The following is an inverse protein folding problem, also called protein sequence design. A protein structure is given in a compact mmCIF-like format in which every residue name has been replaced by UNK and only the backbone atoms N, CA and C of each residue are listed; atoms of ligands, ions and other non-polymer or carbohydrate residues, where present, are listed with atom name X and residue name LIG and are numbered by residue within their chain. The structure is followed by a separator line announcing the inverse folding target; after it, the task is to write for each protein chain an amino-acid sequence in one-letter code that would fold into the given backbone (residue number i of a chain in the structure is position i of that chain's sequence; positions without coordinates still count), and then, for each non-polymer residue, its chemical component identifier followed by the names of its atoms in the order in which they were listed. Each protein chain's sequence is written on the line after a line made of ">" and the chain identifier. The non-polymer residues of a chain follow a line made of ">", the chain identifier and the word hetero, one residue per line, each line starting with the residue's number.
data_IF_995801152047
#
_entry.id   IF_995801152047
#
_cell.length_a   1.000
_cell.length_b   1.000
_cell.length_c   1.000
_cell.angle_alpha   90.00
_cell.angle_beta   90.00
_cell.angle_gamma   90.00
#
_symmetry.space_group_name_H-M   'P 1'
#
loop_
_entity.id
_entity.type
_entity.pdbx_description
1 polymer ?
#
# COMPACT_ATOMS: atom_id res chain seq x y z
N UNK A 1 -50.37 -23.11 24.02
CA UNK A 1 -50.76 -24.57 22.83
C UNK A 1 -49.27 -24.88 22.11
N UNK A 2 -48.85 -26.27 23.21
CA UNK A 2 -47.42 -26.40 22.22
C UNK A 2 -47.33 -27.75 21.11
N UNK A 3 -46.77 -26.95 20.50
CA UNK A 3 -46.48 -27.87 19.17
C UNK A 3 -45.18 -28.75 18.99
N UNK A 4 -45.32 -30.26 19.43
CA UNK A 4 -44.02 -30.74 19.22
C UNK A 4 -43.33 -30.59 18.22
N UNK A 5 -42.10 -30.44 17.90
CA UNK A 5 -41.18 -30.61 16.52
C UNK A 5 -41.00 -31.63 16.09
N UNK A 6 -41.13 -32.26 14.97
CA UNK A 6 -41.01 -33.14 14.36
C UNK A 6 -39.44 -34.00 13.86
N UNK A 7 -39.09 -34.93 14.57
CA UNK A 7 -37.89 -35.21 13.97
C UNK A 7 -37.52 -35.46 12.82
N UNK A 8 -36.92 -34.57 12.31
CA UNK A 8 -36.53 -35.00 10.76
C UNK A 8 -34.97 -35.70 10.42
N UNK A 9 -35.65 -36.94 10.08
CA UNK A 9 -34.25 -37.74 10.27
C UNK A 9 -33.67 -37.84 9.06
N UNK A 10 -32.44 -37.05 9.06
CA UNK A 10 -31.74 -36.66 8.49
C UNK A 10 -30.66 -37.88 7.92
N UNK A 11 -31.01 -38.85 6.91
CA UNK A 11 -30.64 -39.66 5.78
C UNK A 11 -29.52 -39.47 5.02
N UNK A 12 -28.46 -40.28 5.58
CA UNK A 12 -26.99 -39.73 5.66
C UNK A 12 -27.31 -39.79 3.87
N UNK A 13 -26.23 -38.90 2.99
CA UNK A 13 -26.18 -39.31 1.36
C UNK A 13 -26.12 -40.62 1.25
N UNK A 14 -25.91 -41.67 0.51
CA UNK A 14 -25.18 -42.60 0.12
C UNK A 14 -23.88 -42.09 -0.68
N UNK A 15 -22.58 -43.04 -0.02
CA UNK A 15 -21.34 -42.57 -0.41
C UNK A 15 -21.04 -42.14 -1.15
N UNK A 16 -20.60 -41.54 -1.94
CA UNK A 16 -20.41 -41.35 -3.88
C UNK A 16 -19.15 -42.82 -3.95
N UNK A 17 -18.86 -43.79 -3.92
CA UNK A 17 -17.76 -44.20 -4.07
C UNK A 17 -17.50 -43.91 -5.21
N UNK A 18 -15.95 -43.15 -5.00
CA UNK A 18 -15.06 -43.02 -5.97
C UNK A 18 -14.35 -43.98 -6.85
N UNK A 19 -15.35 -44.47 -7.89
CA UNK A 19 -14.24 -45.58 -8.22
C UNK A 19 -13.29 -44.86 -8.97
N UNK A 20 -11.86 -45.41 -8.48
CA UNK A 20 -10.53 -44.85 -9.21
C UNK A 20 -10.70 -44.39 -10.22
N UNK A 21 -10.51 -43.71 -11.65
CA UNK A 21 -10.26 -43.57 -12.84
C UNK A 21 -9.73 -44.67 -13.63
N UNK A 22 -9.98 -45.76 -13.81
CA UNK A 22 -8.74 -46.44 -14.58
C UNK A 22 -7.79 -45.63 -15.06
N UNK A 23 -6.83 -46.02 -14.49
CA UNK A 23 -5.84 -45.07 -15.92
C UNK A 23 -5.72 -45.61 -17.07
N UNK A 24 -6.16 -45.04 -18.17
CA UNK A 24 -6.10 -44.89 -19.37
C UNK A 24 -4.83 -45.30 -19.89
N UNK A 25 -4.05 -46.59 -20.54
CA UNK A 25 -2.81 -46.29 -20.18
C UNK A 25 -2.00 -45.07 -21.08
N UNK A 26 -1.24 -44.59 -21.09
CA UNK A 26 -0.62 -43.01 -21.62
C UNK A 26 -0.99 -43.57 -22.95
N UNK A 27 -1.34 -42.11 -23.81
CA UNK A 27 -0.92 -42.86 -25.21
C UNK A 27 0.36 -43.44 -25.66
N UNK A 28 0.21 -44.44 -26.37
CA UNK A 28 1.95 -45.07 -26.69
C UNK A 28 2.76 -44.15 -27.32
N UNK A 29 3.98 -43.61 -27.72
CA UNK A 29 4.41 -42.74 -28.07
C UNK A 29 4.30 -43.29 -29.93
N UNK A 30 3.53 -42.21 -30.35
CA UNK A 30 2.88 -42.33 -31.77
C UNK A 30 4.09 -43.34 -32.84
N UNK A 31 3.77 -43.81 -33.14
CA UNK A 31 4.83 -44.99 -33.90
C UNK A 31 5.67 -43.77 -34.74
N UNK A 32 7.15 -43.63 -34.47
CA UNK A 32 7.90 -42.91 -35.22
C UNK A 32 8.58 -43.51 -36.41
N UNK A 33 7.69 -44.49 -36.82
CA UNK A 33 7.79 -44.77 -38.50
C UNK A 33 7.86 -43.36 -39.59
N UNK A 34 8.99 -43.20 -39.30
CA UNK A 34 9.30 -41.73 -40.21
C UNK A 34 9.42 -42.34 -41.83
N UNK A 35 8.09 -42.81 -42.35
CA UNK A 35 8.02 -43.18 -43.29
C UNK A 35 8.52 -42.50 -44.59
N UNK A 36 10.13 -42.99 -44.81
CA UNK A 36 10.88 -41.89 -45.87
C UNK A 36 9.65 -41.62 -46.98
N UNK A 37 9.76 -40.62 -47.46
CA UNK A 37 8.86 -40.70 -49.09
C UNK A 37 9.88 -40.88 -50.03
N UNK A 38 9.68 -42.26 -50.75
CA UNK A 38 10.41 -42.08 -52.22
C UNK A 38 9.66 -41.24 -53.19
N UNK A 39 10.48 -40.39 -53.58
CA UNK A 39 9.71 -39.47 -54.69
C UNK A 39 10.95 -39.60 -55.81
N UNK A 40 10.24 -38.70 -56.88
CA UNK A 40 11.15 -38.58 -58.12
C UNK A 40 11.25 -36.94 -58.50
N UNK A 41 12.32 -36.48 -58.18
CA UNK A 41 12.52 -34.97 -59.05
C UNK A 41 13.01 -35.33 -59.98
N UNK A 42 12.33 -34.80 -60.97
CA UNK A 42 12.89 -34.62 -62.34
C UNK A 42 13.33 -32.89 -62.28
N UNK A 43 14.28 -32.82 -63.20
CA UNK A 43 15.14 -31.59 -63.61
C UNK A 43 15.29 -31.53 -65.46
N UNK A 44 15.36 -30.00 -65.61
CA UNK A 44 15.94 -29.77 -66.91
C UNK A 44 16.89 -29.92 -66.60
N UNK A 45 17.42 -29.67 -68.57
CA UNK A 45 19.03 -29.50 -68.58
C UNK A 45 20.06 -28.50 -68.19
N UNK A 46 18.99 -27.19 -67.54
CA UNK A 46 19.26 -25.97 -67.08
C UNK A 46 19.08 -25.90 -65.90
N UNK A 47 19.26 -26.77 -65.23
CA UNK A 47 19.66 -27.51 -63.64
C UNK A 47 18.86 -27.47 -62.47
N UNK A 48 17.69 -26.97 -63.36
CA UNK A 48 16.57 -25.92 -61.88
C UNK A 48 15.55 -27.74 -61.91
N UNK A 49 14.37 -27.50 -61.01
CA UNK A 49 13.32 -28.25 -61.09
C UNK A 49 12.47 -28.38 -62.18
N UNK A 50 11.35 -29.30 -62.32
CA UNK A 50 10.73 -29.02 -62.84
C UNK A 50 8.89 -28.10 -62.48
N UNK A 51 9.04 -28.68 -61.03
CA UNK A 51 8.22 -27.53 -60.36
C UNK A 51 8.34 -26.32 -59.63
N UNK A 52 9.97 -25.62 -60.19
CA UNK A 52 10.41 -25.11 -59.78
C UNK A 52 10.41 -23.47 -60.27
N UNK A 53 9.78 -22.41 -60.10
CA UNK A 53 9.37 -20.98 -60.75
C UNK A 53 10.37 -20.93 -61.99
N UNK A 54 10.72 -20.60 -62.61
CA UNK A 54 12.26 -20.53 -63.64
C UNK A 54 12.81 -19.17 -63.70
N UNK A 55 12.54 -18.52 -62.38
CA UNK A 55 13.08 -16.93 -61.98
C UNK A 55 14.47 -17.41 -61.83
N UNK A 56 15.31 -17.39 -62.43
CA UNK A 56 16.93 -17.51 -62.62
C UNK A 56 16.87 -18.87 -63.47
N UNK A 57 16.50 -19.04 -64.58
CA UNK A 57 16.97 -20.09 -65.35
C UNK A 57 18.37 -19.31 -65.95
N UNK A 58 19.19 -20.32 -66.01
CA UNK A 58 20.42 -19.61 -66.87
C UNK A 58 19.86 -19.43 -68.32
N UNK A 59 18.94 -20.55 -69.00
CA UNK A 59 18.69 -20.57 -70.25
C UNK A 59 17.56 -19.66 -70.88
N UNK A 60 17.26 -19.26 -69.79
CA UNK A 60 16.18 -18.07 -70.03
C UNK A 60 16.60 -17.00 -70.48
N UNK A 61 17.68 -16.48 -69.81
CA UNK A 61 18.57 -15.40 -69.97
C UNK A 61 19.04 -15.23 -71.31
N UNK A 62 19.48 -16.74 -71.89
CA UNK A 62 20.53 -17.09 -73.13
C UNK A 62 19.19 -16.73 -74.34
N UNK A 63 18.21 -17.73 -74.12
CA UNK A 63 16.88 -18.08 -75.08
C UNK A 63 15.77 -17.37 -74.97
N UNK A 64 15.50 -16.47 -73.79
CA UNK A 64 14.08 -16.12 -73.94
C UNK A 64 12.65 -16.64 -73.80
N UNK A 65 13.11 -18.07 -74.26
CA UNK A 65 11.70 -19.11 -74.32
C UNK A 65 11.59 -20.09 -72.98
N UNK A 66 10.65 -19.81 -72.19
CA UNK A 66 10.60 -20.68 -70.61
C UNK A 66 10.67 -21.97 -70.72
N UNK A 67 11.36 -22.77 -70.13
CA UNK A 67 11.78 -23.91 -69.68
C UNK A 67 10.39 -24.67 -69.09
N UNK A 68 8.89 -24.18 -69.67
CA UNK A 68 8.40 -24.76 -69.86
C UNK A 68 7.50 -26.41 -69.73
N UNK A 69 7.41 -26.86 -69.50
CA UNK A 69 6.58 -28.36 -69.84
C UNK A 69 5.74 -28.46 -71.21
N UNK A 70 4.68 -27.45 -70.70
CA UNK A 70 3.56 -27.04 -71.59
C UNK A 70 3.81 -26.26 -72.61
N UNK A 71 5.28 -25.48 -72.71
CA UNK A 71 5.79 -24.65 -73.99
C UNK A 71 6.23 -25.47 -74.75
N UNK A 72 5.05 -25.23 -76.59
CA UNK A 72 5.31 -26.27 -78.04
C UNK A 72 6.83 -25.80 -78.12
N UNK A 73 7.21 -25.03 -78.16
CA UNK A 73 8.90 -24.24 -78.20
C UNK A 73 9.93 -24.82 -77.44
N UNK A 74 9.35 -25.86 -76.81
CA UNK A 74 10.52 -27.03 -75.59
C UNK A 74 10.01 -27.88 -75.62
N UNK A 75 8.80 -28.47 -76.05
CA UNK A 75 8.28 -30.18 -76.55
C UNK A 75 8.74 -30.34 -78.10
N UNK A 76 9.05 -29.29 -78.25
CA UNK A 76 9.32 -29.35 -80.03
C UNK A 76 11.30 -30.00 -79.81
N UNK A 77 11.87 -28.89 -79.00
CA UNK A 77 13.35 -30.18 -79.29
C UNK A 77 13.12 -30.58 -78.63
N UNK A 78 14.25 -32.27 -79.46
CA UNK A 78 14.38 -33.56 -79.57
C UNK A 78 15.40 -33.31 -77.94
N UNK A 79 16.23 -32.76 -77.90
CA UNK A 79 17.38 -32.30 -77.10
C UNK A 79 17.00 -32.35 -75.34
N UNK A 80 15.66 -31.62 -74.89
CA UNK A 80 15.37 -31.45 -73.89
C UNK A 80 15.39 -32.92 -72.89
N UNK A 81 16.10 -33.17 -72.65
CA UNK A 81 16.60 -34.66 -71.78
C UNK A 81 16.03 -34.55 -70.08
N UNK A 82 14.89 -34.58 -69.91
CA UNK A 82 14.33 -34.64 -68.28
C UNK A 82 15.24 -35.26 -67.47
N UNK A 83 16.25 -35.30 -67.20
CA UNK A 83 16.90 -35.82 -66.04
C UNK A 83 16.32 -36.63 -64.70
N UNK A 84 16.06 -37.53 -64.26
CA UNK A 84 14.73 -38.06 -63.38
C UNK A 84 15.54 -38.63 -61.73
N UNK A 85 15.80 -37.84 -61.20
CA UNK A 85 16.79 -38.84 -59.64
C UNK A 85 15.30 -39.10 -58.68
N UNK A 86 15.85 -40.57 -58.26
CA UNK A 86 14.87 -40.84 -57.22
C UNK A 86 15.70 -40.48 -55.66
N UNK A 87 14.66 -39.44 -55.15
CA UNK A 87 15.30 -39.34 -53.85
C UNK A 87 14.31 -39.68 -52.57
N UNK A 88 15.53 -40.36 -51.65
CA UNK A 88 14.43 -40.75 -50.26
C UNK A 88 14.67 -39.54 -49.28
N UNK A 89 12.98 -39.42 -48.91
CA UNK A 89 13.05 -38.31 -47.91
C UNK A 89 11.89 -37.66 -47.77
N UNK A 90 11.52 -36.49 -47.03
CA UNK A 90 10.19 -35.70 -47.01
C UNK A 90 9.70 -34.92 -48.28
N UNK A 91 9.30 -35.47 -49.00
CA UNK A 91 8.69 -34.80 -50.50
C UNK A 91 7.67 -33.60 -50.09
N UNK A 92 7.73 -32.57 -50.81
CA UNK A 92 7.72 -31.29 -50.79
C UNK A 92 6.09 -31.23 -50.42
N UNK A 93 5.02 -32.23 -50.62
CA UNK A 93 3.76 -32.29 -50.12
C UNK A 93 3.73 -32.25 -48.31
N UNK A 94 4.66 -33.33 -47.97
CA UNK A 94 5.17 -34.08 -46.70
C UNK A 94 5.76 -32.79 -45.80
N UNK A 95 6.90 -32.40 -46.29
CA UNK A 95 7.17 -31.07 -45.99
C UNK A 95 6.97 -30.00 -45.91
N UNK A 96 5.85 -29.49 -46.60
CA UNK A 96 4.62 -28.11 -46.13
C UNK A 96 3.46 -28.94 -45.14
N UNK A 97 2.80 -29.75 -45.17
CA UNK A 97 2.34 -30.64 -44.22
C UNK A 97 2.81 -30.90 -42.65
N UNK A 98 4.14 -31.01 -42.58
CA UNK A 98 4.89 -30.29 -41.15
C UNK A 98 5.35 -29.48 -40.80
N UNK A 99 5.47 -28.30 -42.41
CA UNK A 99 5.73 -26.69 -41.66
C UNK A 99 4.73 -26.50 -40.98
N UNK A 100 3.41 -26.78 -41.71
CA UNK A 100 2.00 -26.89 -41.81
C UNK A 100 1.67 -26.62 -40.29
N UNK A 101 1.97 -28.25 -39.44
CA UNK A 101 1.90 -28.35 -38.29
C UNK A 101 2.57 -27.89 -37.21
N UNK A 102 3.97 -27.55 -37.56
CA UNK A 102 4.59 -26.98 -36.47
C UNK A 102 4.06 -25.09 -36.52
N UNK A 103 3.67 -24.81 -37.87
CA UNK A 103 3.25 -22.98 -37.48
C UNK A 103 1.88 -23.28 -36.62
N UNK A 104 0.93 -24.33 -36.90
CA UNK A 104 -0.21 -24.57 -35.52
C UNK A 104 -0.05 -25.09 -34.43
N UNK A 105 1.25 -25.57 -33.72
CA UNK A 105 1.32 -26.26 -32.66
C UNK A 105 2.09 -24.53 -31.88
N UNK A 106 2.93 -23.81 -32.44
CA UNK A 106 3.48 -22.55 -32.19
C UNK A 106 2.51 -20.93 -32.07
N UNK A 107 1.46 -20.96 -33.02
CA UNK A 107 0.17 -20.57 -32.83
C UNK A 107 -0.85 -20.87 -31.79
N UNK A 108 -0.84 -22.17 -31.44
CA UNK A 108 -1.78 -23.07 -30.04
C UNK A 108 -0.98 -22.40 -28.77
N UNK A 109 0.37 -22.96 -28.56
CA UNK A 109 1.52 -21.96 -28.05
C UNK A 109 1.62 -20.50 -27.35
N UNK A 110 1.17 -19.54 -28.75
CA UNK A 110 1.38 -18.38 -28.34
C UNK A 110 -0.16 -17.72 -28.25
N UNK A 111 -0.88 -18.73 -28.18
CA UNK A 111 -3.12 -18.49 -27.90
C UNK A 111 -2.99 -18.92 -26.38
N UNK A 112 -2.23 -19.86 -25.56
CA UNK A 112 -1.77 -20.32 -24.40
C UNK A 112 -1.28 -19.70 -23.37
N UNK A 113 0.06 -18.65 -24.22
CA UNK A 113 0.81 -18.22 -23.54
C UNK A 113 0.40 -16.67 -23.31
N UNK A 114 -0.68 -16.11 -24.51
CA UNK A 114 -1.56 -15.00 -23.89
C UNK A 114 -3.17 -15.26 -22.75
N UNK A 115 -3.26 -16.44 -22.77
CA UNK A 115 -4.63 -16.66 -22.09
C UNK A 115 -4.20 -16.86 -20.41
N UNK A 116 -2.70 -16.98 -20.32
CA UNK A 116 -2.32 -17.04 -18.87
C UNK A 116 -1.72 -16.04 -18.95
N UNK A 117 -1.16 -15.18 -19.40
CA UNK A 117 -0.81 -13.62 -19.46
C UNK A 117 -2.41 -12.57 -19.16
N UNK A 118 -3.24 -12.85 -19.67
CA UNK A 118 -4.62 -12.23 -19.26
C UNK A 118 -5.02 -13.01 -17.86
N UNK A 119 -4.67 -14.45 -17.51
CA UNK A 119 -5.11 -14.61 -16.25
C UNK A 119 -4.43 -14.28 -14.97
N UNK A 120 -2.57 -13.93 -15.75
CA UNK A 120 -1.81 -13.26 -14.24
C UNK A 120 -2.15 -11.59 -14.37
N UNK A 121 -3.18 -11.30 -15.68
CA UNK A 121 -2.96 -9.24 -15.66
C UNK A 121 -4.56 -9.46 -14.37
N UNK A 122 -5.59 -10.09 -14.88
CA UNK A 122 -6.79 -10.40 -13.79
C UNK A 122 -6.45 -10.84 -12.23
N UNK A 123 -5.92 -11.73 -11.87
CA UNK A 123 -5.35 -11.51 -10.69
C UNK A 123 -4.52 -10.70 -10.15
N UNK A 124 -3.28 -10.03 -10.94
CA UNK A 124 -2.95 -8.42 -10.27
C UNK A 124 -3.60 -7.92 -10.18
N UNK A 125 -4.62 -7.52 -11.29
CA UNK A 125 -5.51 -6.70 -11.05
C UNK A 125 -6.79 -6.58 -9.80
N UNK A 126 -7.42 -7.82 -9.13
CA UNK A 126 -8.15 -7.81 -8.11
C UNK A 126 -6.86 -7.71 -7.20
N UNK A 127 -5.84 -8.23 -6.99
CA UNK A 127 -4.76 -7.77 -6.28
C UNK A 127 -4.85 -6.21 -5.64
N UNK A 128 -4.41 -6.13 -6.60
CA UNK A 128 -4.24 -4.34 -6.53
C UNK A 128 -5.87 -3.55 -6.09
N UNK A 129 -7.25 -3.95 -6.42
CA UNK A 129 -7.99 -3.68 -6.09
C UNK A 129 -8.46 -3.60 -4.75
N UNK A 130 -8.17 -5.05 -4.42
CA UNK A 130 -8.12 -5.35 -2.81
C UNK A 130 -6.93 -4.74 -1.62
N UNK A 131 -5.82 -4.62 -2.64
CA UNK A 131 -4.76 -3.37 -1.41
C UNK A 131 -5.54 -2.16 -1.69
N UNK A 132 -6.29 -1.55 -2.69
CA UNK A 132 -6.35 -0.12 -2.81
C UNK A 132 -8.30 -0.32 -1.61
N UNK A 133 -8.81 -1.67 -1.14
CA UNK A 133 -9.47 -1.52 -0.50
C UNK A 133 -9.58 -1.46 1.17
N UNK A 134 -8.15 -2.14 1.68
CA UNK A 134 -7.52 -2.40 2.56
C UNK A 134 -7.14 -1.00 2.84
N UNK A 135 -6.39 -0.29 1.96
CA UNK A 135 -5.82 0.58 2.37
C UNK A 135 -6.88 2.26 2.66
N UNK A 136 -8.33 1.81 2.00
CA UNK A 136 -8.99 2.66 2.37
C UNK A 136 -9.57 2.78 3.64
N UNK A 137 -10.60 1.32 3.97
CA UNK A 137 -10.36 0.80 5.09
C UNK A 137 -9.41 1.37 6.46
N UNK A 138 -8.13 1.32 6.08
CA UNK A 138 -6.79 1.54 6.96
C UNK A 138 -7.06 3.30 7.22
N UNK A 139 -6.92 3.93 5.74
CA UNK A 139 -7.43 5.56 5.55
C UNK A 139 -8.62 6.10 6.78
N UNK A 140 -9.36 5.13 6.78
CA UNK A 140 -10.65 5.65 7.61
C UNK A 140 -11.01 5.25 8.74
N UNK A 141 -10.23 4.30 9.39
CA UNK A 141 -10.05 4.08 10.88
C UNK A 141 -8.84 5.27 11.46
N UNK A 142 -7.67 5.43 10.89
CA UNK A 142 -6.69 6.36 11.14
C UNK A 142 -8.11 7.48 11.08
N UNK A 143 -8.63 7.70 10.23
CA UNK A 143 -9.74 8.80 10.34
C UNK A 143 -10.30 9.23 11.73
N UNK A 144 -11.06 8.28 11.56
CA UNK A 144 -11.88 7.79 13.35
C UNK A 144 -11.04 8.23 14.56
N UNK A 145 -9.92 7.43 14.79
CA UNK A 145 -8.92 7.21 16.12
C UNK A 145 -8.71 9.04 15.88
N UNK A 146 -8.15 9.55 14.84
CA UNK A 146 -7.70 11.10 15.40
C UNK A 146 -8.89 12.12 15.64
N UNK A 147 -10.27 11.82 15.00
CA UNK A 147 -11.39 12.67 15.28
C UNK A 147 -11.60 12.16 17.14
N UNK A 148 -11.57 11.02 17.24
CA UNK A 148 -11.34 10.54 18.93
C UNK A 148 -10.43 10.93 19.68
N UNK A 149 -9.38 11.11 18.99
CA UNK A 149 -8.24 11.83 20.13
C UNK A 149 -8.04 13.41 20.07
N UNK A 150 -9.22 14.30 18.84
CA UNK A 150 -9.48 15.65 19.24
C UNK A 150 -10.39 15.70 19.87
N UNK A 151 -11.44 14.89 19.82
CA UNK A 151 -12.28 15.02 21.14
C UNK A 151 -11.99 14.87 22.22
N UNK A 152 -11.45 14.25 22.58
CA UNK A 152 -10.79 13.48 23.95
C UNK A 152 -9.80 14.62 24.09
N UNK A 153 -8.97 15.24 23.59
CA UNK A 153 -8.16 16.63 23.90
C UNK A 153 -9.19 17.58 23.88
N UNK A 154 -10.25 18.29 23.10
CA UNK A 154 -11.00 19.37 23.88
C UNK A 154 -12.22 18.93 25.15
N UNK A 155 -12.54 17.56 25.00
CA UNK A 155 -12.92 17.32 26.49
C UNK A 155 -12.58 17.32 27.80
N UNK A 156 -10.90 17.44 27.53
CA UNK A 156 -9.82 17.52 28.63
C UNK A 156 -9.85 19.21 28.76
N UNK A 157 -9.77 20.13 27.62
CA UNK A 157 -9.56 21.53 27.74
C UNK A 157 -10.69 22.19 28.60
N UNK A 158 -11.91 20.99 28.31
CA UNK A 158 -13.08 22.02 29.15
C UNK A 158 -13.51 21.50 30.10
N UNK A 159 -12.58 20.69 30.62
CA UNK A 159 -12.28 19.79 32.23
C UNK A 159 -11.33 21.29 33.24
N UNK A 160 -10.49 21.42 31.91
CA UNK A 160 -9.16 21.91 32.82
C UNK A 160 -10.14 23.82 32.90
N UNK A 161 -11.06 24.34 31.88
CA UNK A 161 -11.55 25.47 31.92
C UNK A 161 -12.89 25.31 32.97
N UNK A 162 -13.19 24.28 33.28
CA UNK A 162 -14.00 24.22 34.55
C UNK A 162 -13.58 24.11 35.56
N UNK A 163 -12.06 23.34 36.16
CA UNK A 163 -11.61 23.64 36.91
C UNK A 163 -10.90 25.46 37.25
N UNK A 164 -10.24 25.83 36.44
CA UNK A 164 -9.84 26.88 36.67
C UNK A 164 -11.19 27.74 37.11
N UNK A 165 -12.18 27.73 36.83
CA UNK A 165 -13.46 28.64 36.68
C UNK A 165 -13.77 28.50 38.18
N UNK A 166 -13.81 26.94 38.66
CA UNK A 166 -14.37 26.62 39.95
C UNK A 166 -13.21 26.88 40.89
N UNK A 167 -11.54 27.39 40.98
CA UNK A 167 -10.75 28.04 41.49
C UNK A 167 -10.90 29.36 41.66
N UNK A 168 -11.17 29.86 40.68
CA UNK A 168 -11.27 31.04 40.77
C UNK A 168 -12.27 31.62 41.59
N UNK A 169 -13.33 31.03 41.76
CA UNK A 169 -15.09 30.92 42.53
C UNK A 169 -13.89 30.54 44.00
N UNK A 170 -13.33 29.53 44.54
CA UNK A 170 -13.10 29.41 45.52
C UNK A 170 -12.22 30.85 46.03
N UNK A 171 -11.48 31.01 45.16
CA UNK A 171 -10.59 32.37 45.47
C UNK A 171 -11.28 33.38 46.08
N UNK A 172 -12.29 33.79 45.34
CA UNK A 172 -13.05 35.04 45.38
C UNK A 172 -13.81 34.52 46.65
N UNK A 173 -14.48 33.69 46.94
CA UNK A 173 -15.32 33.19 48.46
C UNK A 173 -14.22 33.27 49.11
N UNK A 174 -13.06 32.99 49.20
CA UNK A 174 -11.87 33.01 50.48
C UNK A 174 -11.54 34.79 50.75
N UNK A 175 -11.44 35.26 49.47
CA UNK A 175 -10.97 37.05 49.41
C UNK A 175 -12.10 37.49 50.22
N UNK A 176 -13.45 37.01 49.51
CA UNK A 176 -15.16 37.90 50.60
C UNK A 176 -14.98 37.48 52.09
N UNK A 177 -14.69 36.34 52.41
CA UNK A 177 -14.42 35.21 53.71
C UNK A 177 -13.10 35.97 54.92
N UNK A 178 -12.04 36.68 53.99
CA UNK A 178 -11.03 37.57 54.73
C UNK A 178 -11.40 38.89 54.71
N UNK A 179 -12.42 39.41 53.78
CA UNK A 179 -12.95 40.87 54.12
C UNK A 179 -13.48 41.12 55.12
N UNK A 180 -14.89 39.95 55.55
CA UNK A 180 -15.79 40.29 56.20
C UNK A 180 -15.14 39.98 57.56
N UNK A 181 -14.56 38.86 58.10
CA UNK A 181 -13.31 39.06 58.84
C UNK A 181 -12.68 39.90 59.43
N UNK A 182 -12.10 40.75 58.47
CA UNK A 182 -11.59 42.03 58.80
C UNK A 182 -12.63 42.89 59.54
N UNK A 183 -13.90 43.13 58.74
CA UNK A 183 -14.80 43.92 58.94
C UNK A 183 -15.17 43.53 60.39
N UNK A 184 -15.48 42.47 60.30
CA UNK A 184 -16.27 42.11 62.00
C UNK A 184 -15.15 42.51 63.18
N UNK A 185 -13.98 42.12 62.81
CA UNK A 185 -12.98 42.42 63.76
C UNK A 185 -12.79 44.07 64.17
N UNK A 186 -12.63 45.20 62.87
CA UNK A 186 -12.43 46.48 63.25
C UNK A 186 -13.93 46.81 63.91
N UNK A 187 -15.42 46.04 63.87
CA UNK A 187 -16.59 46.47 64.29
C UNK A 187 -16.38 46.34 65.75
N UNK A 188 -15.73 44.97 66.23
CA UNK A 188 -15.47 44.16 67.17
C UNK A 188 -14.42 45.20 68.29
N UNK A 189 -13.59 45.78 67.56
CA UNK A 189 -12.63 46.24 68.56
C UNK A 189 -13.08 48.03 68.71
N UNK A 190 -14.08 48.77 67.58
CA UNK A 190 -14.86 50.13 68.04
C UNK A 190 -15.79 49.55 68.79
N UNK A 191 -16.35 48.80 68.85
CA UNK A 191 -17.44 48.08 69.86
C UNK A 191 -16.73 48.12 71.59
N UNK A 192 -15.47 47.18 71.46
CA UNK A 192 -14.71 47.32 72.49
C UNK A 192 -13.96 48.86 73.53
N UNK A 193 -14.20 49.52 72.13
CA UNK A 193 -13.46 51.25 72.47
C UNK A 193 -14.35 51.79 73.40
N UNK A 194 -15.52 51.89 72.66
CA UNK A 194 -16.69 52.40 72.82
C UNK A 194 -16.92 52.14 74.52
N UNK A 195 -17.15 50.98 74.55
CA UNK A 195 -17.32 50.37 76.14
C UNK A 195 -16.42 50.38 76.95
N UNK A 196 -14.92 50.84 76.28
CA UNK A 196 -13.55 51.39 77.58
C UNK A 196 -14.23 52.87 77.83
N UNK A 197 -14.47 53.81 76.73
CA UNK A 197 -15.04 54.78 77.30
C UNK A 197 -15.97 55.49 78.36
N UNK A 198 -17.54 54.53 77.46
CA UNK A 198 -18.44 54.76 78.46
C UNK A 198 -18.02 54.21 80.17
N UNK A 199 -17.10 53.21 80.36
CA UNK A 199 -16.91 52.45 81.97
C UNK A 199 -15.52 53.45 82.71
N UNK A 200 -15.18 54.28 81.62
CA UNK A 200 -13.95 55.26 81.68
C UNK A 200 -14.74 56.58 82.45
N UNK A 201 -15.85 56.98 81.73
CA UNK A 201 -17.36 58.29 81.99
C UNK A 201 -17.33 58.25 83.42
N UNK A 202 -18.17 56.73 83.59
CA UNK A 202 -18.72 56.94 84.56
C UNK A 202 -17.75 56.50 85.99
N UNK A 203 -16.75 56.05 86.13
CA UNK A 203 -15.35 56.31 86.64
C UNK A 203 -15.60 58.05 87.30
N UNK A 204 -15.36 58.19 85.98
CA UNK A 204 -14.83 59.66 86.51
C UNK A 204 -15.95 60.59 87.12
N UNK A 205 -16.96 60.35 86.74
CA UNK A 205 -18.75 61.38 87.27
C UNK A 205 -18.45 60.86 88.42
N UNK A 206 -17.99 59.19 88.89
CA UNK A 206 -17.90 58.63 90.73
C UNK A 206 -16.84 59.01 91.43
N UNK A 207 -15.93 59.16 90.48
CA UNK A 207 -14.49 59.96 91.09
C UNK A 207 -14.33 61.20 91.61
N UNK A 208 -15.20 62.13 91.11
CA UNK A 208 -15.23 63.96 91.67
C UNK A 208 -15.83 63.93 93.10
N UNK A 209 -16.58 63.02 93.84
CA UNK A 209 -16.85 62.84 95.25
C UNK A 209 -16.00 62.30 96.34
N UNK A 210 -14.73 61.46 95.96
CA UNK A 210 -13.59 61.05 96.60
C UNK A 210 -12.00 61.27 96.47
N UNK A 211 -11.24 61.65 97.40
CA UNK A 211 -10.10 61.47 97.92
C UNK A 211 -9.28 61.80 96.78
N UNK A 212 -8.51 63.23 96.85
CA UNK A 212 -6.59 63.02 96.72
C UNK A 212 -5.89 62.09 97.56
N UNK A 213 -4.91 62.06 97.54
CA UNK A 213 -3.61 60.79 98.36
C UNK A 213 -2.93 59.65 97.29
N UNK A 214 -2.26 60.00 97.11
CA UNK A 214 -0.82 58.75 97.16
C UNK A 214 -0.27 58.02 95.62
N UNK A 215 0.78 58.16 95.68
CA UNK A 215 1.65 56.60 95.38
C UNK A 215 1.94 56.18 93.93
N UNK A 216 3.28 56.02 93.23
CA UNK A 216 3.75 56.03 92.76
C UNK A 216 4.18 54.19 91.93
N UNK A 217 5.26 54.45 91.16
CA UNK A 217 5.82 53.00 90.77
C UNK A 217 4.56 51.90 89.99
N UNK A 218 4.75 51.80 88.45
CA UNK A 218 5.40 50.68 87.70
C UNK A 218 5.40 51.25 86.53
N UNK A 219 6.88 51.37 85.73
CA UNK A 219 7.16 51.30 84.44
C UNK A 219 7.68 49.77 84.20
N UNK A 220 7.16 49.38 83.62
CA UNK A 220 7.92 47.41 83.34
C UNK A 220 8.31 47.72 81.15
N UNK A 221 9.41 48.21 81.41
CA UNK A 221 9.77 48.14 79.76
C UNK A 221 9.90 46.70 79.71
N UNK A 222 8.78 46.39 78.15
CA UNK A 222 8.60 44.99 77.63
C UNK A 222 10.17 45.01 76.62
N UNK A 223 10.62 44.02 76.72
CA UNK A 223 12.27 44.19 75.65
C UNK A 223 11.98 43.23 74.67
N UNK A 224 12.38 43.84 73.47
CA UNK A 224 11.79 42.88 71.88
C UNK A 224 13.03 42.06 72.12
N UNK A 225 12.14 40.81 71.49
CA UNK A 225 13.45 39.54 71.35
C UNK A 225 14.06 39.79 70.23
N UNK A 226 15.51 39.30 69.90
CA UNK A 226 15.79 39.19 68.85
C UNK A 226 15.35 38.29 67.58
N UNK A 227 15.82 38.58 66.23
CA UNK A 227 15.46 38.19 65.19
C UNK A 227 16.33 36.90 65.10
N UNK A 228 15.93 35.48 64.72
CA UNK A 228 16.31 34.32 64.18
C UNK A 228 17.10 34.65 62.68
N UNK A 229 18.52 34.23 62.55
CA UNK A 229 19.45 34.55 61.51
C UNK A 229 18.82 33.53 60.12
N UNK A 230 18.53 33.87 58.98
CA UNK A 230 18.01 33.80 57.69
C UNK A 230 19.42 32.67 57.13
N UNK A 231 19.33 31.39 56.91
CA UNK A 231 20.02 30.43 56.56
C UNK A 231 20.66 30.78 54.96
N UNK A 232 22.29 30.70 55.02
CA UNK A 232 22.38 31.64 53.37
C UNK A 232 22.01 30.40 52.34
N UNK A 233 22.04 31.08 50.96
CA UNK A 233 21.64 30.30 50.05
C UNK A 233 22.60 29.34 49.55
N UNK A 234 21.81 28.35 48.93
CA UNK A 234 22.65 27.06 48.27
C UNK A 234 23.87 27.52 47.45
N UNK A 235 24.97 26.82 47.36
CA UNK A 235 26.08 27.21 46.23
C UNK A 235 25.26 26.61 45.06
N UNK A 236 25.82 27.97 44.05
CA UNK A 236 25.50 27.37 42.61
C UNK A 236 25.63 26.31 41.70
N UNK A 237 25.25 25.80 41.08
CA UNK A 237 25.33 24.24 40.52
C UNK A 237 26.65 24.45 39.65
N UNK A 238 27.66 23.54 39.48
CA UNK A 238 28.76 23.63 38.88
C UNK A 238 28.59 23.84 37.18
N UNK A 239 29.14 24.21 36.62
CA UNK A 239 29.91 24.42 35.18
C UNK A 239 28.99 23.12 34.18
N UNK A 240 28.11 22.69 32.93
CA UNK A 240 28.42 21.90 32.67
C UNK A 240 29.86 21.49 31.81
N UNK A 241 30.00 20.49 32.25
CA UNK A 241 31.07 19.65 30.95
C UNK A 241 31.31 20.32 29.55
N UNK A 242 32.79 20.84 29.04
CA UNK A 242 32.48 21.20 27.61
C UNK A 242 32.09 20.16 26.93
N UNK A 243 31.82 20.08 25.78
CA UNK A 243 31.23 19.10 24.52
C UNK A 243 32.68 18.55 24.68
N UNK A 244 32.67 17.15 23.75
CA UNK A 244 33.72 16.41 23.58
C UNK A 244 33.86 16.54 22.05
N UNK A 245 35.30 16.59 21.74
CA UNK A 245 35.97 17.28 20.21
C UNK A 245 35.21 16.80 19.18
N UNK A 246 34.51 16.61 18.59
CA UNK A 246 33.72 15.69 17.23
C UNK A 246 35.09 15.40 16.07
N UNK A 247 34.99 13.52 16.34
CA UNK A 247 35.61 12.93 15.19
C UNK A 247 35.90 13.52 13.78
N UNK A 248 37.45 13.70 13.94
CA UNK A 248 37.93 13.83 12.56
C UNK A 248 37.68 13.33 11.34
N UNK A 249 36.89 13.90 10.56
CA UNK A 249 36.44 13.06 9.20
C UNK A 249 37.84 12.77 8.18
N UNK A 250 38.12 12.35 7.56
CA UNK A 250 39.24 11.75 7.15
C UNK A 250 39.03 12.20 5.85
N UNK A 251 40.43 13.07 5.70
CA UNK A 251 40.93 13.63 4.21
C UNK A 251 40.49 13.46 3.01
N UNK A 252 39.50 13.40 2.18
CA UNK A 252 39.46 12.95 0.93
C UNK A 252 40.84 13.28 -0.13
N UNK A 253 41.26 12.02 -0.84
CA UNK A 253 42.69 12.57 -1.47
C UNK A 253 41.96 12.61 -2.91
N UNK A 254 42.03 13.72 -3.33
CA UNK A 254 41.40 13.81 -4.69
C UNK A 254 43.23 13.64 -5.68
N UNK A 255 44.39 12.80 -5.34
CA UNK A 255 45.08 12.17 -6.50
C UNK A 255 44.71 11.23 -7.32
N UNK A 256 43.15 10.99 -7.13
CA UNK A 256 42.93 9.69 -8.14
C UNK A 256 42.10 10.13 -8.98
N UNK A 257 42.52 10.08 -10.43
CA UNK A 257 41.32 9.66 -10.78
C UNK A 257 40.23 8.80 -11.06
N UNK A 258 39.03 9.49 -11.12
CA UNK A 258 37.74 8.92 -10.84
C UNK A 258 37.59 7.50 -12.07
N UNK A 259 38.07 6.03 -11.51
CA UNK A 259 37.50 5.04 -12.08
C UNK A 259 36.21 4.82 -11.88
N UNK A 260 35.44 4.88 -12.90
CA UNK A 260 34.22 4.15 -13.30
C UNK A 260 32.72 4.73 -12.32
N UNK A 261 33.31 6.09 -12.19
CA UNK A 261 31.87 6.48 -11.99
C UNK A 261 30.59 6.06 -12.74
N UNK A 262 29.71 4.50 -12.87
CA UNK A 262 28.68 4.40 -13.83
C UNK A 262 27.40 4.89 -13.38
N UNK A 263 27.55 6.36 -13.98
CA UNK A 263 26.11 7.37 -13.63
C UNK A 263 24.64 6.85 -13.97
N UNK A 264 24.29 6.59 -12.79
CA UNK A 264 23.49 6.19 -12.28
C UNK A 264 22.16 7.37 -13.56
N UNK A 265 21.31 6.54 -14.28
CA UNK A 265 20.49 6.83 -15.47
C UNK A 265 18.68 6.94 -14.60
N UNK A 266 18.78 7.89 -14.13
CA UNK A 266 17.02 8.06 -13.80
C UNK A 266 16.17 7.88 -14.83
N UNK A 267 14.99 6.90 -14.85
CA UNK A 267 13.95 6.81 -15.76
C UNK A 267 12.88 7.71 -15.48
N UNK A 268 12.50 9.01 -16.51
CA UNK A 268 11.29 9.17 -16.09
C UNK A 268 10.41 8.50 -17.53
N UNK A 269 9.32 7.93 -16.79
CA UNK A 269 8.59 6.86 -17.38
C UNK A 269 9.49 6.31 -18.24
N UNK A 270 9.21 6.04 -19.89
CA UNK A 270 9.91 4.98 -20.37
C UNK A 270 11.19 5.68 -21.47
N UNK A 271 11.61 7.12 -20.91
CA UNK A 271 12.69 7.68 -21.78
C UNK A 271 14.29 7.76 -20.77
N UNK A 272 15.14 7.55 -20.74
CA UNK A 272 16.17 8.18 -20.00
C UNK A 272 16.61 9.52 -20.47
N UNK A 273 16.74 10.01 -19.50
CA UNK A 273 17.47 11.68 -19.64
C UNK A 273 18.65 11.81 -18.81
N UNK A 274 19.82 12.37 -19.51
CA UNK A 274 20.69 12.34 -18.84
C UNK A 274 20.87 13.43 -17.11
N UNK A 275 21.37 13.02 -16.28
CA UNK A 275 21.54 13.85 -15.18
C UNK A 275 22.20 14.81 -15.24
N UNK A 276 21.60 16.44 -15.03
CA UNK A 276 22.77 17.29 -15.45
C UNK A 276 23.27 17.42 -13.50
N UNK A 277 24.95 17.60 -14.20
CA UNK A 277 25.50 17.32 -12.66
C UNK A 277 24.88 18.47 -11.63
N UNK A 278 24.49 19.78 -11.60
CA UNK A 278 24.03 20.17 -10.38
C UNK A 278 22.59 19.99 -9.83
N UNK A 279 22.05 18.48 -10.47
CA UNK A 279 21.12 18.03 -9.46
C UNK A 279 21.44 17.12 -8.13
N UNK A 280 23.06 16.99 -8.09
CA UNK A 280 23.79 15.80 -7.73
C UNK A 280 23.67 16.37 -6.16
N UNK A 281 23.85 17.69 -6.47
CA UNK A 281 24.14 18.53 -4.56
C UNK A 281 23.39 18.55 -3.82
N UNK A 282 21.76 18.26 -4.57
CA UNK A 282 20.37 18.04 -3.60
C UNK A 282 20.22 16.40 -2.52
N UNK A 283 20.84 15.47 -3.47
CA UNK A 283 20.66 13.89 -3.30
C UNK A 283 21.81 14.15 -2.06
N UNK A 284 23.02 14.06 -2.64
CA UNK A 284 24.11 13.51 -1.43
C UNK A 284 24.18 14.26 0.04
N UNK A 285 23.77 15.32 0.54
CA UNK A 285 23.50 15.98 1.49
C UNK A 285 21.87 16.20 2.41
N UNK A 286 21.58 15.54 2.86
CA UNK A 286 20.18 15.30 3.26
C UNK A 286 19.70 15.69 5.09
N UNK A 287 20.66 16.66 4.97
CA UNK A 287 21.24 17.32 6.58
C UNK A 287 21.65 18.15 6.43
N UNK A 288 20.93 19.33 6.69
CA UNK A 288 20.46 20.92 7.49
C UNK A 288 19.50 21.76 7.55
N UNK A 289 18.70 21.63 8.77
CA UNK A 289 17.59 22.39 8.80
C UNK A 289 18.16 24.00 9.19
N UNK A 290 17.40 24.96 8.84
CA UNK A 290 17.68 26.36 9.10
C UNK A 290 17.36 27.33 7.87
N UNK A 291 17.16 27.64 7.31
CA UNK A 291 16.73 28.52 6.78
C UNK A 291 15.20 28.94 6.73
N UNK A 292 14.46 30.14 7.26
CA UNK A 292 13.22 30.30 7.15
C UNK A 292 12.45 30.70 6.33
N UNK A 293 11.36 29.74 6.16
CA UNK A 293 11.08 30.32 4.57
C UNK A 293 9.58 31.31 5.12
N UNK A 294 9.81 32.14 4.81
CA UNK A 294 8.36 33.16 4.80
C UNK A 294 7.51 32.59 3.79
N UNK A 295 6.23 33.24 4.55
CA UNK A 295 4.86 32.62 3.47
C UNK A 295 4.72 33.63 2.10
N UNK A 296 4.55 32.68 0.76
CA UNK A 296 4.42 33.67 -0.17
C UNK A 296 2.81 34.70 -0.04
N UNK A 297 2.80 35.54 0.36
CA UNK A 297 1.18 36.11 0.24
C UNK A 297 0.33 35.89 -1.31
N UNK A 298 -1.21 35.49 -0.91
CA UNK A 298 -1.78 35.34 -1.54
C UNK A 298 -2.57 35.73 -2.86
N UNK A 299 -1.63 35.28 -4.38
CA UNK A 299 -2.12 35.91 -5.53
C UNK A 299 -3.34 35.98 -5.93
N UNK A 300 -4.58 36.60 -6.04
CA UNK A 300 -5.70 36.77 -6.58
C UNK A 300 -6.22 35.65 -8.06
N UNK A 301 -6.75 35.27 -8.02
CA UNK A 301 -7.01 34.33 -9.41
C UNK A 301 -7.46 35.12 -10.64
N UNK A 302 -6.48 35.74 -11.70
CA UNK A 302 -7.04 36.40 -13.17
C UNK A 302 -7.97 35.40 -13.76
N UNK A 303 -9.51 35.76 -14.09
CA UNK A 303 -9.90 35.19 -15.15
C UNK A 303 -9.50 35.06 -16.74
N UNK A 304 -9.53 33.86 -17.21
CA UNK A 304 -8.93 33.60 -18.81
C UNK A 304 -10.38 34.14 -19.78
N UNK A 305 -9.45 35.39 -20.43
CA UNK A 305 -9.94 36.09 -21.46
C UNK A 305 -10.95 35.17 -22.56
N UNK A 306 -11.57 35.19 -22.63
CA UNK A 306 -12.10 34.34 -24.17
C UNK A 306 -12.20 35.06 -25.08
N UNK A 307 -11.11 34.00 -26.39
CA UNK A 307 -11.19 34.78 -27.39
C UNK A 307 -11.97 33.90 -28.60
N UNK A 308 -12.85 34.44 -29.25
CA UNK A 308 -13.42 34.24 -30.32
C UNK A 308 -12.95 34.80 -31.77
N UNK A 309 -12.76 33.62 -32.35
CA UNK A 309 -12.38 33.61 -33.96
C UNK A 309 -12.64 32.46 -34.74
N UNK A 310 -14.01 32.15 -35.55
CA UNK A 310 -14.04 32.16 -36.79
C UNK A 310 -13.14 31.77 -38.25
N UNK A 311 -13.27 30.64 -38.51
CA UNK A 311 -13.23 30.71 -39.96
C UNK A 311 -14.17 29.42 -40.61
N UNK A 312 -14.58 29.20 -41.49
CA UNK A 312 -15.46 28.43 -42.31
C UNK A 312 -14.92 28.07 -43.28
N UNK A 313 -14.11 27.03 -44.12
CA UNK A 313 -15.23 26.90 -45.02
C UNK A 313 -16.18 25.72 -45.98
N UNK A 314 -16.96 26.07 -46.70
CA UNK A 314 -17.54 25.16 -47.39
C UNK A 314 -17.84 24.20 -47.94
N UNK A 315 -18.67 22.97 -47.71
CA UNK A 315 -19.24 21.70 -48.50
C UNK A 315 -18.81 22.34 -50.33
N UNK A 316 -18.61 21.50 -50.83
CA UNK A 316 -20.09 19.82 -51.36
C UNK A 316 -19.25 18.78 -51.70
N UNK A 317 -19.77 17.58 -51.64
CA UNK A 317 -20.86 16.95 -51.71
C UNK A 317 -21.92 15.55 -51.91
N UNK A 318 -22.63 15.07 -51.64
CA UNK A 318 -22.94 13.54 -51.69
C UNK A 318 -23.30 12.97 -52.98
N UNK A 319 -23.91 11.47 -53.65
CA UNK A 319 -24.68 11.00 -53.28
C UNK A 319 -25.13 9.58 -53.37
N UNK A 320 -26.41 8.88 -52.59
CA UNK A 320 -27.08 8.59 -52.26
C UNK A 320 -26.68 6.84 -52.99
N UNK A 321 -27.22 5.85 -51.91
CA UNK A 321 -28.22 5.05 -51.59
C UNK A 321 -27.87 3.86 -52.66
N UNK A 322 -28.89 2.65 -52.10
CA UNK A 322 -30.04 2.17 -51.05
C UNK A 322 -29.72 0.70 -50.58
N UNK A 323 -30.66 0.20 -49.32
CA UNK A 323 -31.98 -1.00 -49.62
C UNK A 323 -31.99 -2.14 -48.73
N UNK A 324 -32.59 -2.79 -48.43
CA UNK A 324 -32.69 -4.48 -47.76
C UNK A 324 -32.73 -4.25 -46.28
N UNK A 325 -33.74 -4.01 -45.52
CA UNK A 325 -34.90 -5.01 -44.97
C UNK A 325 -35.04 -6.04 -45.07
N UNK A 326 -36.00 -6.86 -44.10
CA UNK A 326 -36.05 -7.73 -43.30
C UNK A 326 -35.04 -8.45 -42.16
N UNK A 327 -35.68 -8.93 -40.91
CA UNK A 327 -36.77 -9.97 -40.62
C UNK A 327 -37.38 -10.10 -39.11
N UNK A 328 -38.46 -10.24 -39.32
CA UNK A 328 -39.26 -10.00 -37.73
C UNK A 328 -38.65 -11.65 -36.90
N UNK A 329 -39.00 -11.17 -35.43
CA UNK A 329 -38.95 -12.50 -34.76
C UNK A 329 -39.32 -11.47 -33.43
N UNK A 330 -40.93 -12.05 -33.24
CA UNK A 330 -42.15 -11.19 -32.33
C UNK A 330 -41.25 -12.36 -30.71
N UNK A 331 -40.38 -12.40 -30.02
CA UNK A 331 -40.24 -12.88 -29.00
C UNK A 331 -40.88 -12.26 -27.12
N UNK A 332 -42.48 -13.12 -27.34
CA UNK A 332 -42.90 -12.51 -25.86
C UNK A 332 -42.38 -13.06 -24.55
N UNK A 333 -41.32 -12.17 -24.18
CA UNK A 333 -41.13 -12.70 -22.71
C UNK A 333 -42.18 -12.66 -21.80
N UNK A 334 -42.08 -13.70 -21.19
CA UNK A 334 -43.42 -13.94 -20.09
C UNK A 334 -42.34 -13.49 -18.79
N UNK A 335 -43.09 -11.84 -17.86
CA UNK A 335 -42.44 -12.36 -16.90
C UNK A 335 -43.22 -12.85 -16.02
N UNK A 336 -41.62 -13.61 -15.55
CA UNK A 336 -42.27 -14.59 -14.16
C UNK A 336 -41.51 -13.68 -12.92
N UNK A 337 -43.38 -13.39 -12.32
CA UNK A 337 -42.98 -13.21 -11.02
C UNK A 337 -42.05 -13.64 -9.80
N UNK A 338 -41.10 -13.64 -9.46
CA UNK A 338 -40.15 -13.64 -8.94
C UNK A 338 -40.90 -13.95 -7.36
N UNK A 339 -40.73 -14.59 -6.48
CA UNK A 339 -41.38 -15.03 -5.13
C UNK A 339 -40.48 -13.89 -4.30
N UNK A 340 -41.45 -13.49 -3.16
CA UNK A 340 -40.55 -12.77 -2.12
C UNK A 340 -39.61 -13.94 -1.28
N UNK A 341 -38.33 -12.95 -1.14
CA UNK A 341 -37.76 -13.66 -0.19
C UNK A 341 -38.07 -14.36 0.88
N UNK A 342 -37.94 -15.62 1.30
CA UNK A 342 -38.16 -16.00 2.72
C UNK A 342 -37.41 -15.40 3.68
N UNK A 343 -38.04 -14.63 4.48
CA UNK A 343 -36.92 -14.30 5.97
C UNK A 343 -35.93 -15.34 6.55
N UNK A 344 -35.16 -15.00 6.50
CA UNK A 344 -33.49 -15.67 6.93
C UNK A 344 -33.98 -16.02 8.35
N UNK A 345 -34.28 -17.15 9.17
CA UNK A 345 -34.12 -17.32 10.42
C UNK A 345 -33.40 -17.08 10.91
N UNK A 346 -33.63 -15.61 12.55
CA UNK A 346 -32.70 -15.20 13.12
C UNK A 346 -32.24 -16.27 13.95
N UNK A 347 -31.55 -17.09 13.78
CA UNK A 347 -30.67 -17.79 14.53
C UNK A 347 -29.37 -16.96 15.57
N UNK A 348 -29.26 -17.20 16.37
CA UNK A 348 -27.76 -16.55 16.54
C UNK A 348 -26.55 -17.05 15.84
N UNK A 349 -25.77 -15.67 15.38
CA UNK A 349 -24.81 -16.11 14.53
C UNK A 349 -23.68 -16.13 15.16
N UNK A 350 -23.59 -16.28 16.24
CA UNK A 350 -22.46 -16.96 17.43
C UNK A 350 -22.29 -18.46 16.83
N UNK A 351 -23.60 -18.69 17.09
CA UNK A 351 -23.04 -20.70 17.33
C UNK A 351 -22.88 -21.13 15.69
N UNK A 352 -23.34 -20.41 14.74
CA UNK A 352 -23.21 -20.67 13.10
C UNK A 352 -21.66 -20.40 12.93
N UNK A 353 -21.21 -19.55 13.40
CA UNK A 353 -19.86 -18.50 13.21
C UNK A 353 -18.92 -20.15 13.77
N UNK A 354 -19.12 -20.05 15.13
CA UNK A 354 -18.62 -21.21 16.12
C UNK A 354 -18.35 -22.89 15.13
N UNK A 355 -19.23 -23.22 14.36
CA UNK A 355 -19.34 -24.55 14.11
C UNK A 355 -19.06 -24.42 12.61
N UNK A 356 -18.56 -23.55 11.91
CA UNK A 356 -17.78 -22.18 11.19
C UNK A 356 -16.42 -22.87 11.22
N UNK A 357 -15.82 -22.78 12.66
CA UNK A 357 -14.34 -22.73 12.79
C UNK A 357 -14.06 -24.09 13.37
N UNK A 358 -15.13 -25.07 14.02
CA UNK A 358 -14.88 -25.98 14.32
C UNK A 358 -14.73 -27.31 12.58
N UNK A 359 -15.60 -26.73 11.75
CA UNK A 359 -15.62 -27.53 10.45
C UNK A 359 -14.03 -27.09 9.68
N UNK A 360 -13.56 -26.16 9.72
CA UNK A 360 -12.12 -25.90 9.34
C UNK A 360 -10.82 -26.48 10.53
N UNK A 361 -10.98 -26.96 11.04
CA UNK A 361 -10.08 -27.90 11.98
C UNK A 361 -9.28 -26.98 12.85
N UNK A 362 -9.87 -25.60 12.56
CA UNK A 362 -8.93 -24.38 13.70
C UNK A 362 -9.21 -24.46 15.18
N UNK A 363 -8.81 -25.66 15.78
CA UNK A 363 -9.07 -25.32 17.38
C UNK A 363 -8.00 -24.08 17.52
N UNK A 364 -8.56 -23.61 18.36
CA UNK A 364 -8.55 -22.22 19.33
C UNK A 364 -7.51 -22.74 20.55
N UNK A 365 -6.12 -22.77 19.89
CA UNK A 365 -5.16 -23.10 21.48
C UNK A 365 -5.59 -21.91 22.40
N UNK A 366 -6.47 -22.64 23.51
CA UNK A 366 -6.75 -22.14 24.80
C UNK A 366 -5.20 -21.69 25.20
N UNK A 367 -4.64 -20.60 25.15
CA UNK A 367 -3.23 -20.26 26.05
C UNK A 367 -3.82 -20.35 27.68
N UNK A 368 -4.00 -21.56 28.16
CA UNK A 368 -4.07 -21.39 29.51
C UNK A 368 -2.67 -21.19 29.90
N UNK A 369 -2.45 -19.31 30.14
CA UNK A 369 -1.66 -19.02 31.00
C UNK A 369 -1.74 -19.70 32.57
N UNK A 370 -1.07 -20.97 32.49
CA UNK A 370 -1.01 -21.73 33.82
C UNK A 370 0.69 -20.75 34.29
N UNK A 371 0.15 -20.82 35.48
CA UNK A 371 1.11 -20.00 36.93
C UNK A 371 2.72 -21.01 37.15
N UNK A 372 3.46 -21.50 36.16
CA UNK A 372 4.55 -22.64 36.17
C UNK A 372 5.72 -21.54 36.51
N UNK A 373 5.62 -20.91 37.75
CA UNK A 373 7.24 -20.51 38.19
C UNK A 373 8.41 -20.47 37.45
N UNK A 374 8.94 -19.59 37.93
CA UNK A 374 10.12 -18.95 37.47
C UNK A 374 11.20 -19.71 37.86
N UNK A 375 11.57 -20.80 36.60
CA UNK A 375 13.23 -21.00 37.07
C UNK A 375 14.31 -20.37 35.83
N UNK A 376 15.26 -19.16 36.60
CA UNK A 376 15.73 -18.61 35.56
C UNK A 376 17.28 -19.41 34.79
N UNK A 377 17.44 -19.93 33.97
CA UNK A 377 18.48 -20.68 33.41
C UNK A 377 19.11 -19.44 32.36
N UNK A 378 20.19 -19.23 32.72
CA UNK A 378 20.75 -18.21 31.70
C UNK A 378 21.45 -18.96 30.11
N UNK A 379 20.96 -18.78 29.23
CA UNK A 379 21.21 -19.17 27.75
C UNK A 379 22.54 -17.88 27.03
N UNK A 380 23.82 -18.39 26.97
CA UNK A 380 24.77 -17.74 26.45
C UNK A 380 24.47 -17.69 24.69
N UNK A 381 24.64 -16.81 23.93
CA UNK A 381 24.29 -16.51 22.94
C UNK A 381 25.64 -17.53 22.16
N UNK A 382 25.25 -18.47 21.97
CA UNK A 382 26.74 -19.19 21.03
C UNK A 382 26.20 -18.85 19.16
N UNK A 383 27.75 -18.08 18.75
CA UNK A 383 28.04 -18.30 17.37
C UNK A 383 27.73 -19.35 16.56
N UNK A 384 27.20 -19.58 15.51
CA UNK A 384 26.92 -20.15 14.46
C UNK A 384 25.70 -20.06 13.64
N UNK A 385 25.71 -19.18 12.48
CA UNK A 385 25.34 -19.38 11.47
C UNK A 385 25.98 -18.44 10.01
N UNK A 386 27.06 -19.08 9.31
CA UNK A 386 27.98 -19.07 8.16
C UNK A 386 28.44 -20.06 7.49
N UNK A 387 27.39 -20.82 7.15
CA UNK A 387 27.98 -21.52 6.30
C UNK A 387 26.86 -21.86 4.87
N UNK A 388 26.73 -21.22 4.07
CA UNK A 388 26.11 -21.31 2.70
C UNK A 388 27.22 -22.01 1.82
N UNK A 389 26.31 -23.29 1.62
CA UNK A 389 27.69 -24.02 0.82
C UNK A 389 27.24 -24.01 -0.95
N UNK A 390 28.99 -23.04 -1.58
CA UNK A 390 28.43 -22.63 -2.75
C UNK A 390 28.71 -23.60 -3.86
N UNK A 391 27.21 -24.66 -3.93
CA UNK A 391 27.36 -25.50 -5.31
C UNK A 391 27.81 -25.09 -6.67
N UNK A 392 28.92 -25.23 -6.88
CA UNK A 392 29.55 -24.91 -8.50
C UNK A 392 29.04 -25.66 -9.30
N UNK A 393 28.49 -25.00 -9.93
CA UNK A 393 27.95 -25.36 -11.45
C UNK A 393 29.09 -25.87 -12.25
N UNK A 394 29.94 -27.02 -12.29
CA UNK A 394 30.60 -27.70 -13.59
C UNK A 394 29.59 -27.98 -14.52
N UNK A 395 30.25 -27.01 -15.87
CA UNK A 395 29.44 -26.56 -17.20
C UNK A 395 30.16 -28.12 -17.76
N UNK A 396 29.76 -29.06 -18.24
CA UNK A 396 30.13 -29.89 -19.79
C UNK A 396 30.11 -29.04 -20.86
N UNK A 397 31.75 -28.59 -21.54
CA UNK A 397 31.55 -28.02 -22.77
C UNK A 397 32.23 -29.59 -23.82
N UNK A 398 32.12 -29.77 -24.67
CA UNK A 398 32.15 -30.92 -25.66
C UNK A 398 33.35 -30.72 -26.21
N UNK A 399 33.85 -32.08 -26.54
CA UNK A 399 35.21 -32.38 -27.50
C UNK A 399 34.53 -34.40 -27.81
N UNK A 400 34.79 -34.65 -29.00
CA UNK A 400 35.03 -33.80 -30.52
C UNK A 400 33.84 -34.56 -31.35
#
# INVERSE_FOLDING_TARGET
>A
MYVPYSNFLVYPKPYCIYQPLQQRPPPGPPATDSAMCHYTIKFFECDHKTDDNVKGCSSWEQTGTHCDIDNPAVRKRKDCSIRSEKVTGLCPRCQSRERARILREQEERAQIEREQEEERARIKKKQEEERARIKREEAERARIEREYEEELLRRDLEKARIADREEQRRNAEAHEAHLRRVQEAADAAWRAEHKSKDATEIRTTTTHARTTYTTVANVEESSPSPSSPTPPPPPPPPPPPPPAPAPALPKTDYSQPPKDQNYGHHFIGMRRQPVHPSQKLAAEHPLSPTAPITPPTPRSPQTPVRRASTAKPSTPSSPLSPGGLSDMASGRQKLRTRPPPKEAPQGDFTDELKAMWERRGIKRETDEDGDDGITTASIVPSDSASQIDGGASKGRRGQE
#
